data_IF_158566728207
#
_entry.id   IF_158566728207
#
_cell.length_a   1.000
_cell.length_b   1.000
_cell.length_c   1.000
_cell.angle_alpha   90.00
_cell.angle_beta   90.00
_cell.angle_gamma   90.00
#
_symmetry.space_group_name_H-M   'P 1'
#
loop_
_entity.id
_entity.type
_entity.pdbx_description
1 polymer ?
#
# COMPACT_ATOMS: atom_id res chain seq x y z
N UNK A 1 -85.27 53.21 24.39
CA UNK A 1 -83.62 52.93 24.94
C UNK A 1 -83.36 52.16 25.51
N UNK A 2 -84.04 51.46 26.89
CA UNK A 2 -83.96 50.45 27.81
C UNK A 2 -83.81 49.36 26.22
N UNK A 3 -85.04 49.13 25.70
CA UNK A 3 -85.05 47.72 25.48
C UNK A 3 -83.66 47.45 24.02
N UNK A 4 -83.38 48.58 23.73
CA UNK A 4 -82.58 48.10 22.65
C UNK A 4 -81.11 48.08 23.29
N UNK A 5 -80.55 48.37 24.63
CA UNK A 5 -79.91 48.24 25.14
C UNK A 5 -79.56 46.73 25.70
N UNK A 6 -80.80 46.55 26.15
CA UNK A 6 -80.95 44.81 26.45
C UNK A 6 -80.90 43.80 25.50
N UNK A 7 -81.37 44.14 24.23
CA UNK A 7 -80.90 43.34 23.01
C UNK A 7 -79.52 43.43 22.25
N UNK A 8 -79.42 44.38 22.88
CA UNK A 8 -77.51 44.69 22.37
C UNK A 8 -76.50 43.57 23.24
N UNK A 9 -77.14 43.76 24.51
CA UNK A 9 -76.43 42.72 25.64
C UNK A 9 -76.64 41.54 25.38
N UNK A 10 -78.29 40.94 25.16
CA UNK A 10 -78.68 39.62 24.81
C UNK A 10 -77.08 38.85 23.59
N UNK A 11 -77.47 40.26 22.28
CA UNK A 11 -76.48 39.59 21.06
C UNK A 11 -75.36 39.39 21.66
N UNK A 12 -74.35 40.14 22.36
CA UNK A 12 -72.96 40.36 22.94
C UNK A 12 -72.65 39.05 24.02
N UNK A 13 -73.83 38.46 24.67
CA UNK A 13 -73.69 36.98 25.41
C UNK A 13 -73.67 36.04 24.32
N UNK A 14 -74.87 35.67 23.47
CA UNK A 14 -75.03 35.21 22.34
C UNK A 14 -73.58 34.96 21.74
N UNK A 15 -73.11 35.93 20.99
CA UNK A 15 -71.62 35.92 20.32
C UNK A 15 -70.72 35.14 20.90
N UNK A 16 -70.36 35.68 22.65
CA UNK A 16 -69.30 35.21 23.56
C UNK A 16 -69.97 33.69 23.68
N UNK A 17 -70.80 33.06 23.93
CA UNK A 17 -71.23 32.08 24.07
C UNK A 17 -70.70 30.84 22.98
N UNK A 18 -71.46 31.48 21.45
CA UNK A 18 -71.24 31.14 20.20
C UNK A 18 -69.48 30.63 20.34
N UNK A 19 -68.65 31.98 20.22
CA UNK A 19 -67.54 31.73 20.14
C UNK A 19 -66.63 30.99 21.01
N UNK A 20 -67.16 30.84 22.86
CA UNK A 20 -66.29 29.92 23.58
C UNK A 20 -66.93 28.43 22.82
N UNK A 21 -67.82 28.22 22.72
CA UNK A 21 -67.91 26.63 22.52
C UNK A 21 -67.78 26.69 20.68
N UNK A 22 -67.05 27.67 19.63
CA UNK A 22 -66.51 27.38 18.99
C UNK A 22 -64.99 27.29 18.90
N UNK A 23 -64.68 27.59 20.07
CA UNK A 23 -63.26 27.67 20.58
C UNK A 23 -63.20 26.55 21.71
N UNK A 24 -63.77 26.28 22.06
CA UNK A 24 -63.74 24.83 23.20
C UNK A 24 -63.97 23.77 22.44
N UNK A 25 -64.49 23.89 20.94
CA UNK A 25 -64.46 22.64 19.52
C UNK A 25 -63.64 22.71 18.83
N UNK A 26 -62.23 23.61 18.79
CA UNK A 26 -61.46 23.60 18.17
C UNK A 26 -59.82 22.62 18.88
N UNK A 27 -59.73 21.75 18.01
CA UNK A 27 -58.56 20.42 18.61
C UNK A 27 -57.31 21.47 18.78
N UNK A 28 -56.70 21.65 19.86
CA UNK A 28 -55.11 22.15 19.82
C UNK A 28 -54.45 21.67 18.29
N UNK A 29 -53.41 22.56 17.50
CA UNK A 29 -52.97 21.86 16.58
C UNK A 29 -52.06 21.07 16.82
N UNK A 30 -52.03 19.76 16.41
CA UNK A 30 -51.02 18.94 16.81
C UNK A 30 -49.21 19.77 15.90
N UNK A 31 -48.35 19.79 17.75
CA UNK A 31 -47.47 19.88 16.81
C UNK A 31 -46.61 19.45 15.93
N UNK A 32 -46.22 20.23 14.54
CA UNK A 32 -45.83 19.37 13.24
C UNK A 32 -44.23 19.13 13.79
N UNK A 33 -43.66 18.43 14.40
CA UNK A 33 -42.61 17.68 15.38
C UNK A 33 -41.46 17.47 13.95
N UNK A 34 -42.21 17.09 12.87
CA UNK A 34 -41.33 16.47 11.92
C UNK A 34 -40.53 17.49 10.72
N UNK A 35 -40.61 18.83 11.01
CA UNK A 35 -40.30 19.60 10.71
C UNK A 35 -39.54 20.67 12.20
N UNK A 36 -39.47 20.18 12.91
CA UNK A 36 -38.62 20.96 13.94
C UNK A 36 -36.93 21.34 13.81
N UNK A 37 -37.07 22.22 14.11
CA UNK A 37 -35.07 22.14 14.24
C UNK A 37 -34.71 21.25 15.04
N UNK A 38 -35.40 20.89 16.22
CA UNK A 38 -34.84 19.69 16.96
C UNK A 38 -35.04 18.28 16.28
N UNK A 39 -36.05 17.92 15.72
CA UNK A 39 -36.28 16.93 14.75
C UNK A 39 -35.06 17.02 13.80
N UNK A 40 -34.74 17.93 13.05
CA UNK A 40 -34.29 17.73 12.01
C UNK A 40 -32.48 18.00 12.50
N UNK A 41 -32.10 18.40 13.55
CA UNK A 41 -31.13 18.06 14.09
C UNK A 41 -30.56 16.61 14.62
N UNK A 42 -31.75 16.19 15.76
CA UNK A 42 -31.31 15.35 15.56
C UNK A 42 -31.20 13.62 14.48
N UNK A 43 -31.88 13.77 13.41
CA UNK A 43 -31.59 13.16 12.53
C UNK A 43 -30.37 13.36 11.57
N UNK A 44 -29.85 14.68 11.49
CA UNK A 44 -28.91 15.13 11.27
C UNK A 44 -27.55 14.79 11.67
N UNK A 45 -27.78 14.46 13.09
CA UNK A 45 -26.48 14.01 13.63
C UNK A 45 -26.38 12.39 13.25
N UNK A 46 -27.75 11.55 12.55
CA UNK A 46 -27.13 9.53 12.79
C UNK A 46 -26.82 9.58 11.64
N UNK A 47 -27.52 10.28 10.40
CA UNK A 47 -27.27 10.40 9.17
C UNK A 47 -25.79 10.61 8.92
N UNK A 48 -25.36 11.98 9.86
CA UNK A 48 -23.76 12.60 10.19
C UNK A 48 -22.93 11.20 10.66
N UNK A 49 -23.53 10.33 11.56
CA UNK A 49 -22.78 9.42 11.88
C UNK A 49 -22.62 7.59 11.02
N UNK A 50 -24.00 7.80 10.34
CA UNK A 50 -23.69 6.85 9.30
C UNK A 50 -22.72 7.29 8.14
N UNK A 51 -22.85 8.54 7.44
CA UNK A 51 -21.90 9.38 6.65
C UNK A 51 -20.36 8.83 7.05
N UNK A 52 -19.83 8.72 7.81
CA UNK A 52 -18.58 8.78 8.48
C UNK A 52 -18.23 7.77 8.54
N UNK A 53 -19.21 6.12 9.02
CA UNK A 53 -18.51 5.41 8.60
C UNK A 53 -18.91 4.36 7.34
N UNK A 54 -19.49 4.91 6.69
CA UNK A 54 -19.85 4.90 5.28
C UNK A 54 -18.64 5.26 4.84
N UNK A 55 -17.90 6.38 4.95
CA UNK A 55 -17.11 7.16 4.09
C UNK A 55 -15.88 6.67 4.87
N UNK A 56 -15.49 6.14 5.91
CA UNK A 56 -14.61 5.47 6.32
C UNK A 56 -14.06 4.16 5.34
N UNK A 57 -15.28 2.90 5.17
CA UNK A 57 -15.42 1.85 4.74
C UNK A 57 -14.91 2.42 2.90
N UNK A 58 -15.28 3.46 2.34
CA UNK A 58 -14.91 3.83 1.21
C UNK A 58 -13.63 4.17 1.11
N UNK A 59 -12.86 4.94 2.11
CA UNK A 59 -12.10 5.14 2.00
C UNK A 59 -10.09 3.91 2.24
N UNK A 60 -10.44 3.06 2.86
CA UNK A 60 -10.14 1.57 3.29
C UNK A 60 -10.06 1.28 1.75
N UNK A 61 -11.20 0.83 1.44
CA UNK A 61 -11.87 0.56 -0.35
C UNK A 61 -10.46 0.97 -1.19
N UNK A 62 -10.58 2.22 -1.08
CA UNK A 62 -9.91 2.90 -1.99
C UNK A 62 -8.73 2.79 -2.13
N UNK A 63 -8.21 2.84 -0.46
CA UNK A 63 -6.66 2.57 -0.47
C UNK A 63 -6.26 1.27 -1.00
N UNK A 64 -7.17 -0.02 -0.64
CA UNK A 64 -6.85 -1.27 -1.44
C UNK A 64 -6.79 -1.23 -2.47
N UNK A 65 -7.92 -0.35 -3.56
CA UNK A 65 -7.36 -0.44 -4.79
C UNK A 65 -6.38 -0.23 -5.28
N UNK A 66 -5.52 1.25 -4.46
CA UNK A 66 -4.49 1.79 -5.17
C UNK A 66 -3.45 0.99 -5.07
N UNK A 67 -3.44 0.03 -3.57
CA UNK A 67 -2.32 -1.02 -3.62
C UNK A 67 -2.62 -1.59 -4.28
N UNK A 68 -3.79 -2.53 -4.77
CA UNK A 68 -3.52 -3.19 -5.88
C UNK A 68 -2.96 -2.92 -7.37
N UNK A 69 -3.58 -1.20 -7.62
CA UNK A 69 -3.20 -1.15 -8.46
C UNK A 69 -1.83 -0.39 -9.02
N UNK A 70 -0.87 -0.26 -7.58
CA UNK A 70 0.54 -0.22 -7.93
C UNK A 70 1.32 -1.14 -8.00
N UNK A 71 0.77 -2.12 -7.89
CA UNK A 71 1.38 -4.13 -8.03
C UNK A 71 2.42 -4.24 -7.27
N UNK A 72 2.70 -3.48 -6.27
CA UNK A 72 3.69 -3.24 -5.25
C UNK A 72 4.25 -4.62 -4.42
N UNK A 73 5.23 -5.35 -4.33
CA UNK A 73 5.41 -6.77 -3.93
C UNK A 73 5.64 -6.05 -2.03
N UNK A 74 4.98 -7.02 -1.82
CA UNK A 74 4.81 -6.78 0.10
C UNK A 74 5.73 -7.81 1.17
N UNK A 75 5.72 -9.19 0.14
CA UNK A 75 6.51 -9.77 0.43
C UNK A 75 7.89 -10.90 -0.24
N UNK A 76 8.74 -11.48 0.12
CA UNK A 76 9.82 -12.12 -0.95
C UNK A 76 9.09 -12.96 -1.52
N UNK A 77 7.75 -14.12 -0.75
CA UNK A 77 7.78 -15.16 -1.13
C UNK A 77 6.72 -15.13 -2.24
N UNK A 78 6.05 -13.69 -2.52
CA UNK A 78 5.51 -13.48 -3.69
C UNK A 78 6.44 -12.99 -4.88
N UNK A 79 7.19 -12.86 -4.86
CA UNK A 79 8.30 -12.67 -5.91
C UNK A 79 8.88 -14.07 -6.58
N UNK A 80 9.25 -14.96 -5.16
CA UNK A 80 9.95 -16.14 -5.63
C UNK A 80 9.04 -17.50 -6.03
N UNK A 81 7.58 -17.35 -5.69
CA UNK A 81 7.12 -18.37 -6.15
C UNK A 81 6.14 -17.79 -7.45
N UNK A 82 6.23 -16.94 -7.88
CA UNK A 82 5.73 -16.04 -9.21
C UNK A 82 6.84 -16.17 -10.32
N UNK A 83 7.85 -15.88 -9.95
CA UNK A 83 8.91 -16.30 -10.95
C UNK A 83 10.07 -17.78 -10.52
N UNK A 84 9.44 -18.16 -9.69
CA UNK A 84 10.43 -19.71 -9.62
C UNK A 84 11.87 -18.92 -8.95
N UNK A 85 12.24 -17.94 -8.62
CA UNK A 85 13.07 -17.27 -7.56
C UNK A 85 14.04 -18.17 -6.00
N UNK A 86 15.14 -17.72 -6.32
CA UNK A 86 16.03 -18.58 -5.29
C UNK A 86 15.86 -17.49 -4.34
N UNK A 87 15.39 -17.13 -2.87
CA UNK A 87 15.69 -16.64 -2.39
C UNK A 87 17.57 -16.48 -1.46
N UNK A 88 18.13 -15.97 -1.57
CA UNK A 88 19.64 -15.88 -1.22
C UNK A 88 19.70 -15.45 -0.08
N UNK A 89 18.91 -14.23 0.59
CA UNK A 89 18.87 -13.29 1.89
C UNK A 89 17.41 -12.57 1.84
N UNK A 90 17.56 -12.13 3.14
CA UNK A 90 16.20 -11.30 3.63
C UNK A 90 16.49 -10.50 4.43
N UNK A 91 17.02 -9.34 3.90
CA UNK A 91 17.33 -8.64 5.30
C UNK A 91 16.20 -7.46 5.38
N UNK A 92 15.09 -7.72 4.86
CA UNK A 92 13.66 -7.22 5.10
C UNK A 92 13.20 -7.58 6.41
N UNK A 93 13.43 -8.54 6.79
CA UNK A 93 13.07 -9.38 7.94
C UNK A 93 14.22 -8.77 9.20
N UNK A 94 13.66 -8.06 9.90
CA UNK A 94 14.33 -7.89 11.11
C UNK A 94 15.09 -9.27 11.97
N UNK A 95 14.23 -10.38 11.83
CA UNK A 95 15.41 -11.43 12.14
C UNK A 95 16.64 -11.96 11.59
N UNK A 96 16.59 -11.22 10.27
CA UNK A 96 17.75 -11.98 9.56
C UNK A 96 19.28 -11.71 9.78
N UNK A 97 20.05 -11.85 11.14
CA UNK A 97 21.18 -11.84 10.98
C UNK A 97 21.91 -11.61 10.07
N UNK A 98 22.68 -10.36 9.86
CA UNK A 98 23.46 -10.22 8.40
C UNK A 98 24.73 -10.99 8.73
N UNK A 99 25.52 -10.95 9.26
CA UNK A 99 26.48 -11.97 9.38
C UNK A 99 26.37 -13.37 8.77
N UNK A 100 25.35 -14.26 9.74
CA UNK A 100 25.19 -15.71 8.66
C UNK A 100 24.52 -15.51 7.40
N UNK A 101 23.95 -14.93 7.54
CA UNK A 101 23.33 -14.22 5.64
C UNK A 101 24.08 -14.61 4.81
N UNK A 102 25.43 -13.64 4.85
CA UNK A 102 26.22 -13.38 4.11
C UNK A 102 27.15 -14.65 4.11
N UNK A 103 27.92 -15.17 4.91
CA UNK A 103 28.09 -16.09 4.81
C UNK A 103 26.88 -17.72 3.82
N UNK A 104 26.09 -17.74 4.04
CA UNK A 104 25.32 -18.67 3.72
C UNK A 104 25.13 -18.17 2.33
N UNK A 105 25.43 -16.70 2.05
CA UNK A 105 25.24 -16.61 0.44
C UNK A 105 26.41 -16.78 -0.25
N UNK A 106 27.45 -16.45 0.23
CA UNK A 106 29.22 -16.81 -0.10
C UNK A 106 29.10 -18.33 -0.46
N UNK A 107 28.71 -19.33 0.77
CA UNK A 107 28.88 -20.88 -0.11
C UNK A 107 27.80 -21.26 -0.72
N UNK A 108 26.74 -20.52 -1.11
CA UNK A 108 26.07 -20.47 -2.23
C UNK A 108 26.46 -20.57 -3.43
N UNK A 109 26.82 -19.37 -3.79
CA UNK A 109 27.82 -18.98 -4.64
C UNK A 109 28.75 -19.72 -5.46
N UNK A 110 29.54 -20.09 -4.35
CA UNK A 110 30.76 -21.09 -4.69
C UNK A 110 29.97 -22.30 -5.43
N UNK A 111 28.82 -22.67 -4.71
CA UNK A 111 28.52 -23.94 -5.52
C UNK A 111 27.50 -23.94 -6.77
N UNK A 112 26.60 -23.01 -6.76
CA UNK A 112 26.71 -22.10 -7.83
C UNK A 112 27.87 -22.51 -9.34
N UNK A 113 28.93 -21.44 -8.68
CA UNK A 113 29.73 -21.40 -9.60
C UNK A 113 31.36 -22.75 -10.05
N UNK A 114 31.02 -23.54 -9.21
CA UNK A 114 31.78 -24.78 -9.32
C UNK A 114 31.87 -25.37 -10.83
N UNK A 115 33.23 -25.24 -11.07
CA UNK A 115 33.51 -25.31 -12.54
C UNK A 115 33.37 -24.52 -13.28
N UNK A 116 32.73 -23.16 -13.19
CA UNK A 116 32.87 -22.33 -14.03
C UNK A 116 34.14 -21.49 -13.98
N UNK A 117 34.43 -21.34 -15.42
CA UNK A 117 35.95 -20.56 -16.16
C UNK A 117 35.97 -19.51 -15.08
N UNK A 118 34.86 -18.88 -15.63
CA UNK A 118 34.19 -17.17 -14.67
C UNK A 118 33.70 -17.44 -13.20
N UNK A 119 34.12 -16.25 -12.60
CA UNK A 119 33.65 -16.57 -11.27
C UNK A 119 33.21 -14.97 -11.14
N UNK A 120 33.22 -14.05 -12.00
CA UNK A 120 32.55 -12.86 -11.79
C UNK A 120 31.05 -12.77 -11.87
N UNK A 121 30.42 -12.19 -10.69
CA UNK A 121 29.08 -12.20 -10.02
C UNK A 121 28.89 -10.87 -10.09
N UNK A 122 27.51 -10.41 -11.09
CA UNK A 122 26.91 -8.99 -11.08
C UNK A 122 26.27 -9.30 -9.78
N UNK A 123 26.10 -7.97 -9.55
CA UNK A 123 25.03 -7.53 -8.23
C UNK A 123 24.08 -6.39 -8.80
N UNK A 124 22.74 -6.64 -9.40
CA UNK A 124 22.03 -5.52 -9.74
C UNK A 124 20.45 -5.45 -9.41
N UNK A 125 19.65 -4.52 -9.48
CA UNK A 125 18.68 -4.48 -9.15
C UNK A 125 17.95 -3.17 -8.61
N UNK A 126 16.84 -3.05 -7.84
CA UNK A 126 15.66 -1.31 -7.92
C UNK A 126 16.57 -1.02 -6.16
N UNK A 127 17.36 -1.37 -5.38
CA UNK A 127 17.57 -1.23 -4.26
C UNK A 127 18.71 0.34 -4.80
N UNK A 128 19.33 0.60 -3.63
CA UNK A 128 20.15 2.15 -3.82
C UNK A 128 21.95 1.89 -4.64
N UNK A 129 22.03 2.51 -5.38
CA UNK A 129 23.07 2.14 -5.97
C UNK A 129 24.40 1.92 -4.38
N UNK A 130 24.25 2.73 -3.37
CA UNK A 130 25.16 2.38 -2.54
C UNK A 130 24.66 0.95 -1.81
N UNK A 131 23.86 0.79 -1.42
CA UNK A 131 23.22 -1.15 -0.89
C UNK A 131 23.73 -1.49 -1.93
N UNK A 132 24.32 -1.52 -3.12
CA UNK A 132 24.82 -2.53 -3.94
C UNK A 132 26.11 -2.55 -4.21
N UNK A 133 26.76 -1.81 -3.98
CA UNK A 133 28.00 -1.58 -3.57
C UNK A 133 28.51 -1.71 -2.68
N UNK A 134 27.90 -1.79 -0.92
CA UNK A 134 27.94 -2.10 0.00
C UNK A 134 27.76 -3.69 0.47
N UNK A 135 26.71 -4.09 -0.32
CA UNK A 135 26.81 -5.73 -0.23
C UNK A 135 27.93 -6.14 -1.04
N UNK A 136 28.11 -5.93 -2.19
CA UNK A 136 29.50 -6.26 -2.87
C UNK A 136 30.89 -6.18 -2.37
N UNK A 137 30.87 -5.43 -1.17
CA UNK A 137 32.03 -4.77 -0.66
C UNK A 137 31.98 -5.89 0.57
N UNK A 138 31.02 -6.12 1.12
CA UNK A 138 30.87 -7.23 2.29
C UNK A 138 30.89 -8.45 1.99
N UNK A 139 30.64 -8.98 0.29
CA UNK A 139 30.54 -10.08 0.26
C UNK A 139 32.42 -10.23 -0.34
N UNK A 140 32.65 -9.40 -0.60
CA UNK A 140 34.33 -9.60 -1.23
C UNK A 140 34.76 -9.29 -0.14
N UNK A 141 35.02 -8.78 0.95
CA UNK A 141 35.61 -8.98 1.78
C UNK A 141 36.20 -10.17 3.14
N UNK A 142 34.84 -11.11 2.67
CA UNK A 142 34.59 -12.45 3.01
C UNK A 142 35.48 -13.60 2.13
N UNK A 143 35.37 -13.46 1.05
CA UNK A 143 36.15 -13.66 -0.08
C UNK A 143 37.35 -14.27 0.01
N UNK A 144 38.23 -15.59 0.52
CA UNK A 144 39.39 -15.94 0.63
C UNK A 144 39.95 -15.25 -0.62
N UNK A 145 41.69 -14.65 -0.24
CA UNK A 145 42.43 -14.66 -1.02
C UNK A 145 43.21 -15.57 -2.31
N UNK A 146 42.15 -15.92 -2.73
CA UNK A 146 42.58 -17.20 -4.36
C UNK A 146 42.59 -16.25 -5.44
N UNK A 147 43.43 -17.45 -6.04
CA UNK A 147 43.76 -16.55 -7.40
C UNK A 147 42.10 -17.12 -8.18
N UNK A 148 41.18 -18.01 -7.89
CA UNK A 148 39.72 -18.30 -7.77
C UNK A 148 38.97 -18.36 -7.54
N UNK A 149 39.18 -17.21 -6.68
CA UNK A 149 38.32 -16.59 -5.75
C UNK A 149 36.76 -15.92 -6.78
N UNK A 150 35.72 -15.68 -5.56
CA UNK A 150 34.83 -14.98 -6.28
C UNK A 150 35.07 -14.09 -6.17
N UNK A 151 34.36 -13.60 -7.20
CA UNK A 151 34.71 -11.30 -7.27
C UNK A 151 32.91 -11.35 -7.85
N UNK A 152 32.72 -10.30 -6.63
CA UNK A 152 31.54 -9.32 -6.66
C UNK A 152 31.51 -7.99 -6.94
N UNK A 153 30.46 -7.65 -8.16
CA UNK A 153 30.73 -6.58 -9.21
C UNK A 153 29.41 -5.86 -8.61
N UNK A 154 29.02 -4.85 -8.54
CA UNK A 154 28.32 -3.97 -8.38
C UNK A 154 27.41 -3.25 -9.79
N UNK A 155 26.66 -3.22 -10.00
CA UNK A 155 26.04 -2.78 -11.80
C UNK A 155 24.88 -2.32 -11.38
N UNK A 156 24.01 -0.83 -10.41
CA UNK A 156 22.90 -0.25 -10.52
C UNK A 156 22.35 0.05 -11.16
N UNK A 157 22.45 0.34 -12.33
CA UNK A 157 22.34 1.23 -13.19
C UNK A 157 22.18 0.02 -14.65
N UNK A 158 21.92 -1.15 -14.77
CA UNK A 158 21.85 -1.98 -16.19
C UNK A 158 20.81 -1.75 -16.58
N UNK A 159 19.44 -1.27 -15.96
CA UNK A 159 18.41 -1.00 -17.30
C UNK A 159 18.36 0.36 -17.80
N UNK A 160 19.45 1.23 -17.28
CA UNK A 160 19.43 2.64 -17.81
C UNK A 160 20.40 3.03 -18.38
N UNK A 161 21.84 2.27 -18.06
CA UNK A 161 22.86 2.59 -18.77
C UNK A 161 23.54 1.65 -19.96
N UNK A 162 23.70 1.26 -20.91
CA UNK A 162 24.37 0.43 -21.63
C UNK A 162 25.55 -0.15 -21.28
N UNK A 163 26.80 0.81 -20.77
CA UNK A 163 27.73 0.36 -20.27
C UNK A 163 27.73 -0.86 -19.36
N UNK A 164 26.55 -0.55 -18.46
CA UNK A 164 26.18 -1.09 -17.04
C UNK A 164 25.77 -2.55 -18.05
N UNK A 165 24.93 -2.53 -18.80
CA UNK A 165 24.01 -3.56 -19.18
C UNK A 165 25.17 -4.47 -20.05
N UNK A 166 26.17 -4.25 -21.08
CA UNK A 166 27.63 -4.38 -21.62
C UNK A 166 27.93 -5.34 -20.59
N UNK A 167 28.52 -4.73 -19.58
CA UNK A 167 29.10 -5.75 -18.17
C UNK A 167 28.48 -6.41 -17.34
N UNK A 168 27.12 -6.69 -17.40
CA UNK A 168 26.06 -7.46 -16.88
C UNK A 168 26.33 -8.90 -18.44
N UNK A 169 26.38 -8.78 -19.51
CA UNK A 169 26.99 -9.62 -20.21
C UNK A 169 28.19 -10.31 -19.67
N UNK A 170 29.53 -9.90 -19.45
CA UNK A 170 30.73 -10.44 -19.01
C UNK A 170 30.67 -11.22 -17.88
N UNK A 171 29.19 -11.19 -16.78
CA UNK A 171 29.09 -11.45 -15.57
C UNK A 171 29.09 -13.39 -15.78
N UNK A 172 29.35 -14.26 -14.66
CA UNK A 172 29.29 -15.69 -14.95
C UNK A 172 27.74 -15.76 -14.06
N UNK A 173 27.30 -15.28 -13.45
CA UNK A 173 25.99 -15.20 -13.00
C UNK A 173 25.42 -13.55 -12.55
N UNK A 174 24.47 -13.41 -12.02
CA UNK A 174 23.58 -12.34 -11.72
C UNK A 174 22.69 -12.54 -9.94
N UNK A 175 22.80 -11.80 -9.11
CA UNK A 175 22.42 -11.49 -8.34
C UNK A 175 21.34 -10.53 -8.68
N UNK A 176 20.40 -10.56 -7.89
CA UNK A 176 18.98 -9.34 -8.19
C UNK A 176 18.67 -9.22 -6.69
N UNK A 177 18.69 -7.81 -6.50
CA UNK A 177 18.26 -6.79 -5.36
C UNK A 177 16.85 -6.58 -5.64
N UNK A 178 16.43 -6.76 -4.49
CA UNK A 178 14.83 -5.97 -4.50
C UNK A 178 14.55 -5.33 -3.23
N UNK A 179 13.82 -4.19 -3.25
CA UNK A 179 12.75 -3.09 -1.97
C UNK A 179 11.47 -4.01 -2.18
N UNK A 180 11.33 -4.53 -0.57
CA UNK A 180 10.60 -4.90 -0.39
C UNK A 180 9.34 -3.66 -0.07
N UNK A 181 8.01 -3.36 -0.46
CA UNK A 181 7.55 -2.06 -0.54
C UNK A 181 7.59 -0.86 -1.61
N UNK A 182 8.29 -1.52 -2.09
CA UNK A 182 9.01 -0.05 -3.04
C UNK A 182 9.00 -1.22 -4.68
N UNK A 183 9.48 -2.19 -4.95
CA UNK A 183 9.74 -2.83 -6.25
C UNK A 183 8.37 -3.48 -6.05
N UNK A 184 7.83 -3.27 -7.76
CA UNK A 184 6.73 -3.56 -8.39
C UNK A 184 7.11 -4.94 -9.25
N UNK A 185 5.79 -5.12 -9.57
CA UNK A 185 5.67 -6.84 -10.32
C UNK A 185 5.93 -6.36 -11.63
N UNK A 186 6.02 -5.28 -12.41
CA UNK A 186 6.13 -5.23 -13.80
C UNK A 186 7.20 -4.60 -13.70
N UNK A 187 8.21 -3.82 -12.77
CA UNK A 187 9.43 -3.31 -12.47
C UNK A 187 10.49 -4.69 -12.61
N UNK A 188 10.47 -6.20 -11.78
CA UNK A 188 10.99 -6.98 -11.60
C UNK A 188 10.59 -8.01 -13.06
N UNK A 189 9.78 -7.93 -13.57
CA UNK A 189 9.69 -8.93 -14.78
C UNK A 189 10.78 -8.07 -16.05
N UNK A 190 10.71 -6.96 -16.03
CA UNK A 190 11.79 -6.06 -16.69
C UNK A 190 12.92 -6.57 -16.60
N UNK A 191 13.50 -6.20 -14.88
CA UNK A 191 14.85 -6.58 -14.55
C UNK A 191 15.21 -8.58 -14.85
N UNK A 192 14.38 -8.96 -14.62
CA UNK A 192 14.54 -10.35 -15.06
C UNK A 192 14.57 -10.69 -16.35
N UNK A 193 13.61 -9.89 -17.32
CA UNK A 193 13.73 -9.98 -18.90
C UNK A 193 15.27 -9.92 -19.26
N UNK A 194 15.86 -8.33 -18.74
CA UNK A 194 16.90 -7.99 -19.39
C UNK A 194 18.12 -8.90 -18.87
N UNK A 195 18.21 -9.40 -17.33
CA UNK A 195 19.16 -10.42 -17.39
C UNK A 195 19.05 -11.72 -17.90
N UNK A 196 18.08 -11.81 -18.62
CA UNK A 196 18.13 -13.26 -19.90
C UNK A 196 18.29 -12.19 -20.87
N UNK A 197 18.42 -11.29 -21.59
CA UNK A 197 18.21 -10.80 -22.08
C UNK A 197 19.91 -10.76 -22.40
N UNK A 198 20.34 -10.65 -21.78
CA UNK A 198 22.45 -10.56 -21.68
C UNK A 198 22.80 -11.69 -21.49
N UNK A 199 22.08 -12.89 -21.38
CA UNK A 199 22.43 -14.35 -21.74
C UNK A 199 22.98 -14.93 -20.49
N UNK A 200 22.74 -13.91 -19.03
CA UNK A 200 23.04 -14.75 -17.70
C UNK A 200 22.44 -15.23 -17.08
N UNK A 201 22.32 -15.90 -16.30
CA UNK A 201 21.78 -16.76 -15.69
C UNK A 201 21.50 -15.86 -14.19
N UNK A 202 20.15 -15.50 -13.37
CA UNK A 202 19.70 -15.09 -12.12
C UNK A 202 19.79 -16.16 -11.33
N UNK A 203 20.85 -16.52 -10.41
CA UNK A 203 21.50 -17.03 -9.73
C UNK A 203 20.78 -17.69 -8.24
N UNK A 204 19.97 -15.72 -7.88
CA UNK A 204 18.78 -15.69 -6.68
C UNK A 204 19.00 -14.05 -6.40
N UNK A 205 17.97 -14.28 -5.29
CA UNK A 205 17.28 -12.89 -4.84
C UNK A 205 18.06 -12.52 -3.68
N UNK A 206 18.30 -10.91 -3.01
CA UNK A 206 18.11 -10.52 -1.61
C UNK A 206 17.09 -9.18 -1.72
N UNK A 207 16.73 -9.92 -0.81
CA UNK A 207 15.54 -8.82 -0.47
C UNK A 207 16.04 -7.34 0.46
N UNK A 208 15.64 -6.15 0.42
CA UNK A 208 15.21 -4.79 1.39
C UNK A 208 14.72 -4.52 2.19
#
# INVERSE_FOLDING_TARGET
>A
YQVAQNDALTKLQSSLYTAQNQSSGLTKPVAVDQYSKKYMLINGIKLGLVGLAAGMVLALAAIIVMIIRKGVILSPEEIDGEFGLRTLADFSDRKTEEAPALEFMLARMENCMAGKENREIGIVGSVSAEQIEKLASKLGERVPAAKDALKFVAIPDFMKDAAAFRKLGDMAGVILTEQIGKSDYMMIRKEIALIAESGRELVGTVYY
#
